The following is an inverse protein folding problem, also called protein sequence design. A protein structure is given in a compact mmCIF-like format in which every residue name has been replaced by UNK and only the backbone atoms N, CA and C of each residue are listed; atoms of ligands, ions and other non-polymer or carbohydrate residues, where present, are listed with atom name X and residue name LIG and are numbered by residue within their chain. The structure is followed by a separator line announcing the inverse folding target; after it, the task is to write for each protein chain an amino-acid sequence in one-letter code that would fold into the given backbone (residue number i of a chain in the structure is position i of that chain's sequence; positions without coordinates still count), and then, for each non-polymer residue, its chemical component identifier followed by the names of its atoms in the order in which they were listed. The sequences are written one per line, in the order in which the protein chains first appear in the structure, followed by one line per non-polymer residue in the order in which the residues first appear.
data_IF_525766775002
#
_entry.id   IF_525766775002
#
_cell.length_a   1.000
_cell.length_b   1.000
_cell.length_c   1.000
_cell.angle_alpha   90.00
_cell.angle_beta   90.00
_cell.angle_gamma   90.00
#
_symmetry.space_group_name_H-M   'P 1'
#
loop_
_entity.id
_entity.type
_entity.pdbx_description
1 polymer ?
#
# COMPACT_ATOMS: atom_id res chain seq x y z
N UNK A 1 -41.24 36.48 -7.21
CA UNK A 1 -40.07 36.73 -8.77
C UNK A 1 -39.22 37.42 -8.59
N UNK A 2 -37.74 36.52 -8.69
CA UNK A 2 -37.23 35.42 -9.39
C UNK A 2 -35.89 35.23 -8.38
N UNK A 3 -35.85 33.94 -8.43
CA UNK A 3 -35.06 33.16 -9.08
C UNK A 3 -33.47 33.17 -8.55
N UNK A 4 -33.04 32.03 -7.85
CA UNK A 4 -31.50 31.87 -7.72
C UNK A 4 -31.26 30.55 -7.01
N UNK A 5 -30.91 29.08 -7.82
CA UNK A 5 -30.41 27.97 -7.78
C UNK A 5 -28.67 28.45 -8.08
N UNK A 6 -28.39 27.45 -7.09
CA UNK A 6 -27.32 27.27 -7.05
C UNK A 6 -27.16 26.22 -5.71
N UNK A 7 -27.44 24.53 -5.88
CA UNK A 7 -26.18 24.07 -6.88
C UNK A 7 -25.23 22.98 -6.03
N UNK A 8 -25.95 22.23 -5.57
CA UNK A 8 -24.82 21.11 -4.44
C UNK A 8 -23.78 20.23 -5.54
N UNK A 9 -22.89 20.44 -5.88
CA UNK A 9 -21.87 19.26 -6.00
C UNK A 9 -21.72 17.81 -5.11
N UNK A 10 -21.46 16.53 -5.40
CA UNK A 10 -20.79 15.91 -5.11
C UNK A 10 -21.24 14.64 -4.29
N UNK A 11 -22.41 13.75 -4.56
CA UNK A 11 -22.36 12.44 -3.95
C UNK A 11 -21.40 11.89 -4.45
N UNK A 12 -20.81 11.11 -3.75
CA UNK A 12 -20.10 9.85 -4.17
C UNK A 12 -18.55 9.74 -4.62
N UNK A 13 -17.23 9.84 -3.53
CA UNK A 13 -16.54 8.96 -4.48
C UNK A 13 -16.69 7.32 -3.42
N UNK A 14 -17.03 6.32 -4.08
CA UNK A 14 -17.02 4.81 -3.68
C UNK A 14 -15.30 4.83 -3.26
N UNK A 15 -15.57 4.75 -1.75
CA UNK A 15 -14.37 3.53 -0.97
C UNK A 15 -14.48 2.41 -1.93
N UNK A 16 -13.32 2.51 -3.35
CA UNK A 16 -13.50 1.12 -4.06
C UNK A 16 -12.63 0.26 -3.43
N UNK A 17 -12.92 -0.61 -2.67
CA UNK A 17 -12.23 -1.68 -2.59
C UNK A 17 -11.44 -2.17 -3.85
N UNK A 18 -10.10 -1.62 -3.61
CA UNK A 18 -8.79 -1.45 -4.74
C UNK A 18 -8.83 -3.09 -4.92
N UNK A 19 -9.32 -3.87 -5.83
CA UNK A 19 -9.39 -5.31 -6.39
C UNK A 19 -7.78 -5.23 -6.62
N UNK A 20 -6.82 -5.80 -5.46
CA UNK A 20 -5.66 -6.32 -5.92
C UNK A 20 -5.69 -6.02 -7.67
N UNK A 21 -4.02 -5.50 -7.93
CA UNK A 21 -3.61 -5.98 -9.07
C UNK A 21 -4.20 -7.61 -9.89
N UNK A 22 -4.12 -8.21 -8.59
CA UNK A 22 -3.81 -9.84 -8.71
C UNK A 22 -5.85 -10.66 -9.71
N UNK A 23 -6.25 -9.89 -8.56
CA UNK A 23 -8.01 -10.32 -8.76
C UNK A 23 -8.38 -9.67 -9.72
N UNK A 24 -8.27 -8.47 -10.11
CA UNK A 24 -8.73 -8.53 -12.11
C UNK A 24 -7.77 -9.28 -12.94
N UNK A 25 -6.41 -9.18 -12.55
CA UNK A 25 -5.88 -10.22 -13.78
C UNK A 25 -6.31 -11.41 -13.95
N UNK A 26 -7.06 -12.42 -12.63
CA UNK A 26 -7.52 -13.58 -12.35
C UNK A 26 -9.06 -13.47 -13.54
N UNK A 27 -9.53 -12.56 -12.95
CA UNK A 27 -10.94 -11.87 -13.75
C UNK A 27 -11.10 -12.10 -15.15
N UNK A 28 -9.72 -11.13 -15.92
CA UNK A 28 -9.45 -11.12 -17.16
C UNK A 28 -8.96 -12.96 -17.59
N UNK A 29 -8.53 -13.27 -17.18
CA UNK A 29 -7.71 -14.98 -17.72
C UNK A 29 -9.37 -15.84 -17.43
N UNK A 30 -10.60 -15.53 -16.34
CA UNK A 30 -11.35 -16.30 -16.18
C UNK A 30 -12.00 -16.37 -17.26
N UNK A 31 -12.36 -14.84 -18.18
CA UNK A 31 -12.75 -14.71 -19.34
C UNK A 31 -12.24 -14.87 -20.68
N UNK A 32 -10.74 -15.13 -20.42
CA UNK A 32 -10.24 -15.29 -22.08
C UNK A 32 -10.08 -17.15 -22.16
N UNK A 33 -9.89 -17.85 -20.71
CA UNK A 33 -9.92 -19.20 -20.57
C UNK A 33 -11.25 -19.79 -20.82
N UNK A 34 -12.41 -19.03 -20.83
CA UNK A 34 -13.67 -19.82 -21.11
C UNK A 34 -14.22 -19.78 -22.50
N UNK A 35 -13.96 -20.47 -23.22
CA UNK A 35 -14.64 -20.34 -25.14
C UNK A 35 -16.10 -20.94 -24.28
N UNK A 36 -16.84 -20.94 -25.48
CA UNK A 36 -18.10 -21.47 -25.23
C UNK A 36 -18.39 -22.80 -25.62
N UNK A 37 -17.23 -23.82 -26.01
CA UNK A 37 -16.94 -25.06 -26.29
C UNK A 37 -16.25 -26.32 -25.23
N UNK A 38 -15.94 -25.26 -24.61
CA UNK A 38 -14.71 -26.02 -23.20
C UNK A 38 -15.74 -26.93 -22.61
N UNK A 39 -15.47 -28.29 -22.70
CA UNK A 39 -16.25 -29.20 -21.93
C UNK A 39 -15.93 -29.24 -20.56
N UNK A 40 -17.53 -29.68 -19.97
CA UNK A 40 -17.88 -29.29 -18.41
C UNK A 40 -17.06 -29.37 -17.43
N UNK A 41 -16.26 -31.05 -17.76
CA UNK A 41 -14.84 -31.33 -16.56
C UNK A 41 -13.47 -30.54 -17.12
N UNK A 42 -13.40 -29.94 -18.06
CA UNK A 42 -12.21 -29.21 -18.99
C UNK A 42 -13.12 -27.58 -17.46
N UNK A 43 -13.77 -26.93 -17.94
CA UNK A 43 -14.17 -25.74 -17.02
C UNK A 43 -13.95 -26.01 -15.55
N UNK A 44 -14.38 -26.96 -14.73
CA UNK A 44 -14.56 -27.33 -13.66
C UNK A 44 -12.57 -27.20 -13.35
N UNK A 45 -12.41 -28.21 -14.04
CA UNK A 45 -11.04 -28.23 -13.37
C UNK A 45 -10.47 -27.06 -13.95
N UNK A 46 -10.37 -26.16 -14.79
CA UNK A 46 -9.85 -24.67 -15.04
C UNK A 46 -10.52 -23.86 -13.78
N UNK A 47 -11.37 -23.65 -13.42
CA UNK A 47 -11.87 -22.66 -12.48
C UNK A 47 -11.30 -22.93 -10.63
N UNK A 48 -11.15 -24.82 -11.03
CA UNK A 48 -10.95 -24.84 -9.64
C UNK A 48 -9.09 -24.59 -9.50
N UNK A 49 -8.42 -24.82 -10.95
CA UNK A 49 -6.98 -24.24 -10.87
C UNK A 49 -7.20 -22.43 -10.71
N UNK A 50 -7.66 -21.52 -11.03
CA UNK A 50 -8.20 -20.30 -10.97
C UNK A 50 -8.11 -20.15 -9.80
N UNK A 51 -9.01 -20.38 -8.69
CA UNK A 51 -9.46 -20.70 -7.78
C UNK A 51 -8.14 -20.69 -6.85
N UNK A 52 -7.68 -21.90 -6.97
CA UNK A 52 -6.36 -22.36 -6.16
C UNK A 52 -5.13 -21.19 -6.34
N UNK A 53 -4.94 -20.40 -7.59
CA UNK A 53 -4.01 -19.38 -8.29
C UNK A 53 -4.20 -18.08 -7.40
N UNK A 54 -5.69 -17.80 -6.97
CA UNK A 54 -6.04 -16.77 -6.75
C UNK A 54 -5.92 -16.60 -5.22
N UNK A 55 -6.19 -18.01 -4.34
CA UNK A 55 -5.55 -17.98 -3.10
C UNK A 55 -4.08 -17.95 -3.07
N UNK A 56 -3.44 -18.20 -3.91
CA UNK A 56 -1.49 -18.35 -3.96
C UNK A 56 -1.27 -16.93 -3.92
N UNK A 57 -1.81 -16.24 -5.08
CA UNK A 57 -1.36 -14.95 -5.52
C UNK A 57 -1.50 -14.17 -4.05
N UNK A 58 -2.95 -14.02 -3.56
CA UNK A 58 -3.85 -13.21 -2.58
C UNK A 58 -2.39 -13.41 -1.39
N UNK A 59 -2.38 -14.90 -0.95
CA UNK A 59 -1.28 -15.26 0.07
C UNK A 59 0.08 -14.65 -0.51
N UNK A 60 0.29 -14.60 -1.63
CA UNK A 60 1.74 -13.94 -1.98
C UNK A 60 2.12 -12.42 -2.03
N UNK A 61 0.91 -11.33 -2.29
CA UNK A 61 0.75 -10.06 -2.05
C UNK A 61 0.76 -10.20 -0.37
N UNK A 62 0.31 -10.51 0.10
CA UNK A 62 -0.09 -10.49 1.83
C UNK A 62 1.18 -10.72 2.34
N UNK A 63 2.32 -11.42 2.14
CA UNK A 63 3.83 -11.45 2.39
C UNK A 63 4.29 -10.29 1.80
N UNK A 64 4.37 -9.88 1.25
CA UNK A 64 4.94 -8.97 0.36
C UNK A 64 4.72 -7.24 1.03
N UNK A 65 3.68 -7.57 1.31
CA UNK A 65 2.87 -6.06 2.07
C UNK A 65 3.39 -6.42 3.72
N UNK A 66 3.51 -7.18 4.29
CA UNK A 66 4.11 -7.55 5.76
C UNK A 66 5.31 -7.06 5.61
N UNK A 67 6.14 -8.00 4.63
CA UNK A 67 7.10 -7.69 4.32
C UNK A 67 8.07 -6.31 4.30
N UNK A 68 7.66 -5.56 3.38
CA UNK A 68 7.40 -4.13 3.32
C UNK A 68 7.13 -3.10 4.21
N UNK A 69 6.06 -3.51 5.36
CA UNK A 69 5.94 -2.83 6.06
C UNK A 69 6.97 -2.93 7.58
N UNK A 70 7.69 -3.90 7.68
CA UNK A 70 8.88 -4.64 8.36
C UNK A 70 9.77 -4.08 8.03
N UNK A 71 10.43 -3.50 7.00
CA UNK A 71 11.27 -3.24 6.50
C UNK A 71 11.61 -1.75 6.54
N UNK A 72 10.53 -0.92 6.31
CA UNK A 72 10.03 -0.05 7.09
C UNK A 72 10.57 1.36 8.64
N UNK A 73 9.32 -0.71 9.62
CA UNK A 73 9.89 -0.32 11.08
C UNK A 73 10.86 -0.24 10.53
N UNK A 74 11.98 -1.32 10.52
CA UNK A 74 13.58 -1.72 10.49
C UNK A 74 14.20 -0.31 10.30
N UNK A 75 13.73 0.37 8.99
CA UNK A 75 14.39 1.94 8.88
C UNK A 75 14.08 2.74 9.71
N UNK A 76 12.40 2.90 10.28
CA UNK A 76 12.72 4.05 11.18
C UNK A 76 13.59 3.48 12.35
N UNK A 77 13.48 2.45 13.01
CA UNK A 77 14.52 1.81 14.20
C UNK A 77 16.04 2.37 13.93
N UNK A 78 16.25 1.88 12.49
CA UNK A 78 17.87 2.59 12.45
C UNK A 78 18.24 4.18 12.33
N UNK A 79 16.76 4.70 11.68
CA UNK A 79 17.01 6.10 11.79
C UNK A 79 16.87 6.88 13.88
N UNK A 80 16.10 6.17 14.28
CA UNK A 80 16.11 6.80 16.01
C UNK A 80 17.40 6.38 16.63
N UNK A 81 18.26 5.57 15.86
CA UNK A 81 19.78 5.40 16.15
C UNK A 81 20.48 6.69 15.81
N UNK A 82 20.32 7.17 14.81
CA UNK A 82 20.82 8.54 14.45
C UNK A 82 20.92 9.53 15.53
N UNK A 83 19.44 10.07 15.25
CA UNK A 83 18.64 10.64 16.25
C UNK A 83 19.48 10.50 17.58
N UNK A 84 19.77 9.66 18.46
CA UNK A 84 20.09 9.66 19.48
C UNK A 84 21.18 10.46 19.73
N UNK A 85 21.96 11.49 18.37
CA UNK A 85 22.86 12.23 18.75
C UNK A 85 22.58 13.50 19.01
N UNK A 86 21.00 13.28 19.21
CA UNK A 86 20.00 14.77 19.66
C UNK A 86 20.67 15.18 21.60
N UNK A 87 21.02 14.12 21.75
CA UNK A 87 20.62 13.84 23.21
C UNK A 87 22.05 14.43 23.68
N UNK A 88 23.02 14.42 22.75
CA UNK A 88 24.14 15.41 23.30
C UNK A 88 24.57 16.78 22.40
N UNK A 89 23.36 17.10 21.63
CA UNK A 89 23.35 18.44 21.34
C UNK A 89 22.81 19.69 22.49
N UNK A 90 23.47 20.55 22.28
CA UNK A 90 22.99 21.80 23.15
C UNK A 90 22.77 23.36 22.21
N UNK A 91 21.85 24.01 23.03
CA UNK A 91 21.92 25.44 22.46
C UNK A 91 23.04 26.06 21.35
N UNK A 92 24.28 25.38 22.31
CA UNK A 92 25.57 26.38 22.52
C UNK A 92 26.37 25.54 21.41
N UNK A 93 25.67 24.70 20.51
CA UNK A 93 26.50 23.91 19.29
C UNK A 93 26.50 25.39 18.17
N UNK A 94 28.08 25.01 17.28
CA UNK A 94 28.29 26.09 16.82
C UNK A 94 28.26 25.40 15.08
N UNK A 95 27.74 23.85 14.94
CA UNK A 95 27.65 23.80 13.82
C UNK A 95 26.28 23.65 13.64
N UNK A 96 25.68 24.60 12.65
CA UNK A 96 24.05 24.60 12.80
C UNK A 96 23.60 23.83 11.90
N UNK A 97 24.35 23.22 11.00
CA UNK A 97 24.30 22.11 9.92
C UNK A 97 23.62 21.02 10.41
N UNK A 98 24.17 20.49 11.61
CA UNK A 98 23.82 19.50 12.06
C UNK A 98 22.62 19.16 12.60
N UNK A 99 21.67 20.53 13.01
CA UNK A 99 20.38 20.12 13.32
C UNK A 99 19.52 20.47 11.73
N UNK A 100 19.89 20.98 10.72
CA UNK A 100 19.11 20.51 9.61
C UNK A 100 19.28 19.08 9.05
N UNK A 101 20.54 18.03 9.13
CA UNK A 101 20.89 16.87 9.13
C UNK A 101 19.61 16.23 10.15
N UNK A 102 19.96 16.58 11.34
CA UNK A 102 18.67 15.77 12.26
C UNK A 102 16.94 16.02 11.98
N UNK A 103 16.58 17.57 11.42
CA UNK A 103 15.41 17.61 11.00
C UNK A 103 14.70 16.61 9.38
N UNK A 104 15.97 16.26 8.67
CA UNK A 104 16.01 15.57 7.80
C UNK A 104 15.79 14.09 8.06
N UNK A 105 16.20 13.54 9.43
CA UNK A 105 16.26 12.47 9.64
C UNK A 105 14.79 12.39 10.24
N UNK A 106 14.43 13.39 10.84
CA UNK A 106 12.93 13.74 11.20
C UNK A 106 11.87 13.08 10.16
N UNK A 107 12.09 13.64 8.71
CA UNK A 107 11.20 13.97 7.72
C UNK A 107 11.17 12.41 7.17
N UNK A 108 12.36 11.80 7.02
CA UNK A 108 13.32 10.46 6.47
C UNK A 108 12.10 9.25 7.72
N UNK A 109 11.85 9.48 8.85
CA UNK A 109 10.61 8.99 10.01
C UNK A 109 9.66 8.45 9.47
N UNK A 110 8.87 10.38 9.27
CA UNK A 110 7.88 10.28 8.94
C UNK A 110 7.62 9.54 7.70
N UNK A 111 8.40 9.96 6.82
CA UNK A 111 8.10 9.38 5.10
C UNK A 111 8.10 7.41 5.11
N UNK A 112 8.82 6.93 6.05
CA UNK A 112 9.18 5.41 6.59
C UNK A 112 7.88 4.96 7.41
N UNK A 113 7.06 5.79 8.16
CA UNK A 113 6.18 5.39 8.58
C UNK A 113 4.83 5.45 7.67
N UNK A 114 4.49 6.89 6.91
CA UNK A 114 3.73 6.54 5.72
C UNK A 114 3.59 5.63 4.98
N UNK A 115 5.03 4.92 4.79
CA UNK A 115 4.81 3.66 3.59
C UNK A 115 4.67 2.51 4.39
N UNK A 116 5.06 2.36 5.71
CA UNK A 116 4.71 1.26 6.67
C UNK A 116 3.13 0.69 6.76
N UNK A 117 2.93 2.60 6.92
CA UNK A 117 1.04 2.55 7.19
C UNK A 117 0.22 2.12 6.24
N UNK A 118 0.80 2.45 4.58
CA UNK A 118 0.45 2.22 3.45
C UNK A 118 0.74 0.89 2.89
N UNK A 119 1.56 0.14 3.62
CA UNK A 119 2.07 -1.42 2.88
C UNK A 119 0.99 -2.06 3.87
N UNK A 120 0.55 -1.61 5.13
CA UNK A 120 -0.54 -2.19 6.12
C UNK A 120 -2.00 -2.28 5.62
N UNK A 121 -1.80 -0.77 4.73
CA UNK A 121 -3.39 -0.71 4.47
C UNK A 121 -3.84 -1.18 2.93
N UNK A 122 -2.90 -1.80 2.47
CA UNK A 122 -2.93 -3.06 1.29
C UNK A 122 -3.26 -4.40 1.21
N UNK A 123 -3.63 -4.83 2.20
CA UNK A 123 -3.38 -6.06 2.93
C UNK A 123 -5.42 -6.19 2.78
#
# INVERSE_FOLDING_TARGET
MTGGEGGKPGQDIGRGHHATPARELIDRLRRVLRPEDLHCTCRETLDGALERFDQFERRREARRWLAAARDDRDRIAALLRFLSELDSLTEAESDRSVFEELALLFNEIARSAEAGAAALRSL
#
